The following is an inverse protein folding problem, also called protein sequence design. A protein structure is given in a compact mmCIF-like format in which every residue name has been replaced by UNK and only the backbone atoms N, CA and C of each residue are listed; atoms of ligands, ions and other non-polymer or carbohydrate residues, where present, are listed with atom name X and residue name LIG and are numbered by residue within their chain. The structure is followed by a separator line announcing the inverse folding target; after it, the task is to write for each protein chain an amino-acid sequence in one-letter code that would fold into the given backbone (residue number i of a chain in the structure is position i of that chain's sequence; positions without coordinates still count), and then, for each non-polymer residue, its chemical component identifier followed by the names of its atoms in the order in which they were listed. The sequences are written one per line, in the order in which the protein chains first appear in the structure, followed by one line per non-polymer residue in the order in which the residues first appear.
data_IF_053093115749
#
_entry.id   IF_053093115749
#
_cell.length_a   1.000
_cell.length_b   1.000
_cell.length_c   1.000
_cell.angle_alpha   90.00
_cell.angle_beta   90.00
_cell.angle_gamma   90.00
#
_symmetry.space_group_name_H-M   'P 1'
#
loop_
_entity.id
_entity.type
_entity.pdbx_description
1 polymer ?
#
# COMPACT_ATOMS: atom_id res chain seq x y z
N UNK A 1 -24.51 0.02 -15.07
CA UNK A 1 -23.20 -0.53 -15.11
C UNK A 1 -23.23 -0.29 -13.35
N UNK A 2 -22.78 -1.59 -12.75
CA UNK A 2 -22.86 -1.69 -11.38
C UNK A 2 -22.10 -0.95 -11.22
N UNK A 3 -21.85 -0.32 -10.01
CA UNK A 3 -20.75 0.88 -9.09
C UNK A 3 -20.07 0.04 -7.83
N UNK A 4 -19.06 0.29 -7.32
CA UNK A 4 -18.63 0.15 -5.92
C UNK A 4 -18.27 0.79 -5.32
N UNK A 5 -18.19 1.09 -3.74
CA UNK A 5 -17.80 1.72 -3.08
C UNK A 5 -16.10 1.69 -2.99
N UNK A 6 -15.90 0.90 -2.93
CA UNK A 6 -13.93 0.27 -2.95
C UNK A 6 -13.57 -0.35 -3.71
N UNK A 7 -12.68 -0.13 -4.28
CA UNK A 7 -11.73 -1.55 -5.18
C UNK A 7 -10.42 -1.36 -4.51
N UNK A 8 -10.36 -2.72 -4.00
CA UNK A 8 -9.43 -3.02 -2.58
C UNK A 8 -8.94 -4.74 -3.64
N UNK A 9 -7.20 -4.78 -3.39
CA UNK A 9 -7.07 -6.34 -3.57
C UNK A 9 -7.30 -7.31 -2.35
N UNK A 10 -7.68 -8.21 -2.56
CA UNK A 10 -7.98 -9.54 -2.04
C UNK A 10 -6.77 -9.30 -0.60
N UNK A 11 -5.57 -9.59 -1.16
CA UNK A 11 -4.23 -9.62 -0.56
C UNK A 11 -4.24 -8.39 0.76
N UNK A 12 -5.06 -7.43 1.04
CA UNK A 12 -4.72 -6.29 1.63
C UNK A 12 -5.47 -6.15 2.71
N UNK A 13 -5.96 -7.61 2.87
CA UNK A 13 -6.66 -7.87 4.73
C UNK A 13 -5.96 -7.79 5.69
N UNK A 14 -4.55 -7.68 5.79
CA UNK A 14 -3.77 -7.29 7.29
C UNK A 14 -3.88 -5.51 7.81
N UNK A 15 -4.38 -4.76 6.47
CA UNK A 15 -4.93 -3.65 6.72
C UNK A 15 -5.91 -3.59 8.07
N UNK A 16 -6.72 -4.08 7.68
CA UNK A 16 -8.42 -4.25 9.14
C UNK A 16 -7.89 -4.96 10.03
N UNK A 17 -7.12 -6.04 10.01
CA UNK A 17 -6.82 -6.72 11.11
C UNK A 17 -5.98 -5.88 12.25
N UNK A 18 -4.32 -5.06 11.43
CA UNK A 18 -3.78 -4.48 12.14
C UNK A 18 -4.80 -2.97 12.81
N UNK A 19 -5.64 -2.69 12.13
CA UNK A 19 -7.15 -1.50 12.83
C UNK A 19 -7.79 -2.27 13.71
N UNK A 20 -7.72 -3.44 13.50
CA UNK A 20 -8.59 -4.30 14.92
C UNK A 20 -7.61 -4.76 15.92
N UNK A 21 -5.83 -4.26 16.45
CA UNK A 21 -5.45 -4.63 17.01
C UNK A 21 -4.92 -6.13 16.68
N UNK A 22 -5.29 -6.70 15.49
CA UNK A 22 -5.13 -8.17 15.61
C UNK A 22 -3.58 -7.96 14.98
N UNK A 23 -2.91 -9.48 14.47
CA UNK A 23 -1.51 -9.62 13.92
C UNK A 23 -2.44 -10.71 13.39
N UNK A 24 -0.98 -11.16 12.27
CA UNK A 24 -1.20 -12.87 11.62
C UNK A 24 -0.23 -13.80 12.36
N UNK A 25 0.70 -13.16 13.04
CA UNK A 25 1.65 -13.98 13.92
C UNK A 25 1.74 -13.04 14.94
N UNK A 26 2.53 -14.01 16.15
CA UNK A 26 2.63 -13.15 17.85
C UNK A 26 3.78 -12.38 17.48
N UNK A 27 4.95 -12.66 16.41
CA UNK A 27 5.80 -11.76 16.58
C UNK A 27 5.94 -12.17 15.08
N UNK A 28 6.02 -10.48 14.28
CA UNK A 28 6.14 -10.91 12.89
C UNK A 28 7.95 -11.19 12.73
N UNK A 29 9.05 -10.46 13.20
CA UNK A 29 10.10 -10.87 12.82
C UNK A 29 10.71 -12.37 13.45
N UNK A 30 10.42 -12.91 14.53
CA UNK A 30 10.77 -14.28 15.02
C UNK A 30 9.62 -15.36 15.47
N UNK A 31 8.69 -15.72 14.55
CA UNK A 31 7.02 -15.70 14.87
C UNK A 31 7.39 -17.11 15.84
N UNK A 32 6.48 -17.59 16.60
CA UNK A 32 6.32 -18.98 17.44
C UNK A 32 4.93 -19.31 17.03
N UNK A 33 3.62 -18.69 16.78
CA UNK A 33 2.39 -19.24 16.58
C UNK A 33 1.89 -18.25 15.59
N UNK A 34 0.79 -19.01 15.11
CA UNK A 34 -0.13 -17.93 14.09
C UNK A 34 -0.92 -17.41 15.03
N UNK A 35 -1.40 -16.20 14.57
CA UNK A 35 -2.67 -15.66 15.85
C UNK A 35 -4.06 -14.91 14.96
N UNK A 36 -3.71 -15.56 13.94
CA UNK A 36 -4.60 -15.07 13.07
C UNK A 36 -6.43 -15.69 12.76
N UNK A 37 -6.49 -16.81 13.83
CA UNK A 37 -7.63 -17.19 14.37
C UNK A 37 -7.55 -16.49 15.99
N UNK A 38 -7.76 -15.51 15.98
CA UNK A 38 -7.95 -14.48 17.34
C UNK A 38 -9.29 -14.04 16.94
N UNK A 39 -9.97 -13.41 17.49
CA UNK A 39 -11.56 -12.97 17.40
C UNK A 39 -11.25 -11.41 16.73
N UNK A 40 -10.06 -10.88 17.33
CA UNK A 40 -10.30 -9.72 16.51
C UNK A 40 -9.53 -10.01 14.95
N UNK A 41 -8.71 -10.92 14.74
CA UNK A 41 -8.17 -11.14 13.20
C UNK A 41 -9.68 -11.59 12.17
N UNK A 42 -10.09 -12.53 13.26
CA UNK A 42 -11.40 -12.95 12.02
C UNK A 42 -12.44 -12.14 11.84
N UNK A 43 -12.86 -10.48 13.15
CA UNK A 43 -13.86 -9.96 13.10
C UNK A 43 -13.28 -9.06 11.68
N UNK A 44 -12.11 -8.38 11.60
CA UNK A 44 -11.29 -7.93 10.96
C UNK A 44 -11.17 -8.44 9.29
N UNK A 45 -11.25 -9.69 9.08
CA UNK A 45 -11.29 -10.93 8.03
C UNK A 45 -12.56 -10.72 7.41
N UNK A 46 -13.88 -10.84 8.52
CA UNK A 46 -15.21 -10.83 8.08
C UNK A 46 -16.17 -9.49 7.95
N UNK A 47 -15.22 -8.36 8.22
CA UNK A 47 -15.76 -7.02 7.80
C UNK A 47 -15.35 -6.59 6.44
N UNK A 48 -14.39 -7.43 5.66
CA UNK A 48 -14.07 -7.09 4.53
C UNK A 48 -14.68 -8.04 3.27
N UNK A 49 -15.38 -8.97 3.93
CA UNK A 49 -16.30 -10.22 3.45
C UNK A 49 -17.04 -9.34 3.38
N UNK A 50 -17.80 -9.32 4.23
CA UNK A 50 -18.93 -8.32 4.32
C UNK A 50 -19.48 -7.17 3.26
N UNK A 51 -18.24 -6.46 3.37
CA UNK A 51 -18.85 -5.38 2.15
C UNK A 51 -18.44 -6.32 1.04
N UNK A 52 -17.69 -7.39 0.56
CA UNK A 52 -17.95 -7.71 -0.63
C UNK A 52 -18.79 -8.49 -0.82
N UNK A 53 -19.94 -8.97 0.20
CA UNK A 53 -21.35 -9.66 -0.01
C UNK A 53 -22.08 -8.48 -0.23
N UNK A 54 -22.19 -7.07 0.30
CA UNK A 54 -23.10 -6.87 0.42
C UNK A 54 -23.10 -5.68 -0.87
N UNK A 55 -21.79 -5.98 -1.59
CA UNK A 55 -21.59 -5.28 -2.93
C UNK A 55 -20.82 -4.07 -2.54
N UNK A 56 -20.42 -3.25 -1.59
CA UNK A 56 -19.89 -1.96 -1.04
C UNK A 56 -18.46 -2.53 -1.95
N UNK A 57 -17.59 -3.47 -1.74
CA UNK A 57 -16.41 -3.93 -2.11
C UNK A 57 -16.30 -4.60 -3.62
N UNK A 58 -15.48 -4.26 -4.47
CA UNK A 58 -15.63 -5.54 -5.45
C UNK A 58 -14.64 -6.59 -5.55
N UNK A 59 -15.37 -7.20 -6.00
CA UNK A 59 -14.60 -9.42 -5.78
C UNK A 59 -13.72 -9.06 -6.14
N UNK A 60 -12.63 -9.77 -5.52
CA UNK A 60 -11.10 -9.68 -6.17
C UNK A 60 -11.11 -10.68 -7.55
N UNK A 61 -11.88 -11.43 -7.95
CA UNK A 61 -11.82 -12.14 -9.40
C UNK A 61 -12.31 -10.81 -10.57
N UNK A 62 -13.36 -10.20 -10.34
CA UNK A 62 -13.54 -9.17 -10.61
C UNK A 62 -12.52 -8.39 -11.23
N UNK A 63 -12.24 -7.92 -9.79
CA UNK A 63 -11.48 -6.53 -9.89
C UNK A 63 -10.27 -6.47 -10.81
N UNK A 64 -9.57 -7.83 -10.23
CA UNK A 64 -8.42 -8.67 -11.74
C UNK A 64 -9.19 -8.60 -12.94
N UNK A 65 -9.66 -8.42 -13.31
CA UNK A 65 -10.39 -8.86 -15.08
C UNK A 65 -10.52 -7.83 -15.04
N UNK A 66 -11.20 -6.64 -14.31
CA UNK A 66 -11.34 -5.07 -15.03
C UNK A 66 -10.17 -4.26 -14.77
N UNK A 67 -8.83 -4.67 -14.50
CA UNK A 67 -7.77 -4.11 -14.74
C UNK A 67 -7.16 -3.60 -13.15
N UNK A 68 -7.58 -4.16 -12.22
CA UNK A 68 -7.05 -4.18 -11.22
C UNK A 68 -7.83 -3.12 -10.47
N UNK A 69 -7.23 -2.41 -8.92
CA UNK A 69 -8.00 -1.23 -8.45
C UNK A 69 -7.79 -0.01 -9.37
N UNK A 70 -6.58 0.40 -9.63
CA UNK A 70 -5.84 1.66 -10.64
C UNK A 70 -7.28 1.49 -11.63
N UNK A 71 -7.37 0.29 -12.64
CA UNK A 71 -7.87 0.87 -13.78
C UNK A 71 -9.62 0.56 -13.51
N UNK A 72 -10.19 -0.06 -12.07
CA UNK A 72 -11.91 0.16 -12.19
C UNK A 72 -11.90 1.49 -11.43
N UNK A 73 -10.71 2.30 -10.55
CA UNK A 73 -10.59 3.84 -10.19
C UNK A 73 -10.94 4.76 -11.53
N UNK A 74 -9.82 4.99 -12.49
CA UNK A 74 -10.27 5.33 -13.53
C UNK A 74 -11.33 5.45 -14.37
N UNK A 75 -11.92 3.88 -14.52
CA UNK A 75 -12.66 3.64 -14.97
C UNK A 75 -13.99 4.48 -14.59
N UNK A 76 -13.99 4.73 -13.09
CA UNK A 76 -15.43 5.03 -12.72
C UNK A 76 -15.97 3.52 -11.67
N UNK A 77 -15.40 2.98 -11.65
CA UNK A 77 -16.29 1.50 -11.53
C UNK A 77 -16.21 1.06 -9.83
N UNK A 78 -15.13 2.04 -9.55
CA UNK A 78 -15.22 2.00 -7.62
C UNK A 78 -14.98 3.62 -7.60
N UNK A 79 -15.62 3.92 -6.24
CA UNK A 79 -15.84 5.16 -6.26
C UNK A 79 -14.46 5.90 -5.09
N UNK A 80 -13.39 4.64 -4.35
CA UNK A 80 -12.30 4.68 -3.55
C UNK A 80 -11.72 3.29 -4.17
N UNK A 81 -10.35 3.71 -3.67
CA UNK A 81 -8.96 2.63 -3.48
C UNK A 81 -8.14 3.05 -2.73
N UNK A 82 -7.69 1.57 -1.95
CA UNK A 82 -6.56 1.50 -0.91
C UNK A 82 -5.79 0.83 -1.76
N UNK A 83 -4.50 2.43 -1.89
CA UNK A 83 -3.41 1.44 -2.71
C UNK A 83 -1.72 2.43 -2.91
N UNK A 84 -1.20 2.10 -2.72
CA UNK A 84 -0.14 3.02 -2.51
C UNK A 84 -0.02 4.05 -3.64
N UNK A 85 0.84 5.28 -3.18
CA UNK A 85 1.90 6.44 -3.57
C UNK A 85 2.02 5.98 -5.26
N UNK A 86 2.38 5.16 -5.90
CA UNK A 86 2.49 4.66 -7.39
C UNK A 86 1.56 4.86 -8.12
N UNK A 87 0.44 4.66 -7.30
CA UNK A 87 -0.42 5.49 -8.77
C UNK A 87 -0.70 6.66 -9.01
N UNK A 88 -0.34 7.48 -8.74
CA UNK A 88 -0.52 9.20 -8.34
C UNK A 88 0.07 9.44 -9.81
N UNK A 89 1.24 9.27 -10.40
CA UNK A 89 1.89 9.67 -11.47
C UNK A 89 0.53 9.27 -12.73
N UNK A 90 0.90 7.47 -12.99
CA UNK A 90 -0.59 7.43 -13.79
C UNK A 90 -1.88 8.30 -13.60
N UNK A 91 -2.70 8.75 -12.34
CA UNK A 91 -3.74 8.66 -12.14
C UNK A 91 -3.40 10.44 -12.56
N UNK A 92 -2.55 11.04 -12.48
CA UNK A 92 -2.24 12.60 -12.80
C UNK A 92 -1.67 12.87 -14.50
N UNK A 93 -1.32 11.75 -15.05
CA UNK A 93 -1.09 11.51 -16.80
C UNK A 93 -2.34 11.82 -16.95
N UNK A 94 -3.40 10.94 -16.60
CA UNK A 94 -4.96 10.65 -16.94
C UNK A 94 -5.75 11.87 -16.41
N UNK A 95 -5.07 13.13 -15.70
CA UNK A 95 -5.99 13.93 -15.45
C UNK A 95 -7.04 13.80 -14.61
N UNK A 96 -6.90 12.96 -13.67
CA UNK A 96 -7.97 12.40 -13.25
C UNK A 96 -8.18 13.28 -11.92
N UNK A 97 -9.89 13.56 -12.00
CA UNK A 97 -10.16 14.32 -10.54
C UNK A 97 -10.33 13.36 -9.38
N UNK A 98 -8.99 13.17 -8.92
CA UNK A 98 -9.18 12.51 -7.06
C UNK A 98 -8.69 13.50 -6.16
N UNK A 99 -8.50 12.86 -5.29
CA UNK A 99 -8.01 13.25 -3.71
C UNK A 99 -7.26 11.78 -3.15
N UNK A 100 -6.46 12.20 -2.17
CA UNK A 100 -5.78 11.20 -1.20
C UNK A 100 -6.12 11.57 0.00
N UNK A 101 -6.82 10.45 1.15
CA UNK A 101 -6.89 10.81 2.76
C UNK A 101 -6.20 9.62 2.98
N UNK A 102 -5.81 9.56 4.75
CA UNK A 102 -6.04 8.73 5.16
C UNK A 102 -7.01 7.59 5.51
N UNK A 103 -6.21 6.15 5.72
CA UNK A 103 -7.82 5.23 5.85
C UNK A 103 -8.01 5.90 7.11
N UNK A 104 -9.36 5.61 7.02
CA UNK A 104 -10.20 5.82 8.45
C UNK A 104 -9.61 5.25 9.56
N UNK A 105 -9.91 5.44 10.85
CA UNK A 105 -9.92 4.51 11.78
C UNK A 105 -11.15 4.22 12.27
N UNK A 106 -11.47 2.99 12.38
CA UNK A 106 -12.91 2.60 13.21
C UNK A 106 -12.69 2.85 14.43
N UNK A 107 -14.27 3.00 14.93
CA UNK A 107 -14.37 2.80 16.59
C UNK A 107 -13.70 1.71 17.04
N UNK A 108 -12.69 2.56 18.50
CA UNK A 108 -12.30 1.51 19.03
C UNK A 108 -10.87 0.56 18.66
N UNK A 109 -10.85 1.03 17.35
CA UNK A 109 -9.67 0.32 16.61
C UNK A 109 -8.67 1.53 16.77
N UNK A 110 -7.44 0.99 15.83
CA UNK A 110 -6.31 2.39 15.77
C UNK A 110 -5.84 2.76 14.54
N UNK A 111 -4.91 3.41 13.99
CA UNK A 111 -4.22 3.31 12.68
C UNK A 111 -3.66 2.38 12.38
N UNK A 112 -3.42 1.28 11.35
CA UNK A 112 -2.72 0.66 11.01
C UNK A 112 -2.27 1.10 9.30
N UNK A 113 -0.88 0.38 8.88
CA UNK A 113 -0.73 0.89 7.48
C UNK A 113 0.25 -0.38 7.49
N UNK A 114 0.83 -1.33 6.19
CA UNK A 114 1.69 -1.98 6.35
C UNK A 114 2.77 -1.02 5.63
N UNK A 115 3.61 -0.57 6.18
CA UNK A 115 5.11 -0.51 5.96
C UNK A 115 5.89 -1.42 5.15
N UNK A 116 5.59 -1.29 4.26
CA UNK A 116 6.04 -1.83 2.76
C UNK A 116 6.77 -0.98 1.76
N UNK A 117 8.22 -1.75 1.10
CA UNK A 117 8.82 -0.57 0.06
C UNK A 117 9.60 -1.59 -0.82
N UNK A 118 10.32 -1.20 -1.23
CA UNK A 118 11.51 -1.32 -2.37
C UNK A 118 12.89 -1.07 -1.53
N UNK A 119 13.58 -1.73 -1.76
CA UNK A 119 14.90 -1.42 -1.23
C UNK A 119 16.01 -1.85 -2.53
N UNK A 120 16.90 -1.13 -2.33
CA UNK A 120 18.05 -1.36 -3.29
C UNK A 120 19.38 -2.04 -2.12
N UNK A 121 19.35 -3.43 -2.77
CA UNK A 121 20.81 -3.85 -2.03
C UNK A 121 21.79 -4.30 -2.81
N UNK A 122 22.81 -4.33 -2.16
CA UNK A 122 24.33 -4.48 -2.67
C UNK A 122 24.75 -5.74 -2.49
N UNK A 123 24.51 -6.85 -3.87
CA UNK A 123 24.91 -8.37 -3.60
C UNK A 123 26.07 -8.49 -3.05
N UNK A 124 26.24 -9.21 -1.58
CA UNK A 124 27.37 -9.84 -1.10
C UNK A 124 28.75 -10.71 -1.99
N UNK A 125 28.06 -10.63 -3.41
CA UNK A 125 29.01 -11.21 -4.10
C UNK A 125 29.66 -10.06 -5.06
N UNK A 126 29.44 -8.97 -5.36
CA UNK A 126 29.63 -8.14 -5.97
C UNK A 126 31.15 -8.04 -5.77
N UNK A 127 32.14 -8.11 -7.39
CA UNK A 127 33.36 -7.78 -7.36
C UNK A 127 33.83 -6.02 -7.05
N UNK A 128 32.64 -4.95 -7.58
CA UNK A 128 32.77 -3.57 -7.22
C UNK A 128 31.96 -3.14 -6.31
N UNK A 129 32.28 -3.34 -4.95
CA UNK A 129 31.51 -3.06 -3.39
C UNK A 129 31.67 -2.13 -3.67
N UNK A 130 32.74 -1.01 -3.69
CA UNK A 130 33.07 0.31 -3.78
C UNK A 130 32.58 1.39 -4.37
N UNK A 131 32.05 0.78 -5.52
CA UNK A 131 31.21 1.34 -7.00
C UNK A 131 29.94 1.53 -7.01
N UNK A 132 29.29 0.16 -6.01
CA UNK A 132 27.97 -0.39 -5.69
C UNK A 132 27.52 0.57 -4.34
N UNK A 133 28.69 0.94 -3.36
CA UNK A 133 28.28 2.03 -2.40
C UNK A 133 28.02 3.45 -2.72
N UNK A 134 29.11 3.35 -3.71
CA UNK A 134 28.70 4.94 -4.14
C UNK A 134 27.77 5.52 -4.83
N UNK A 135 27.22 4.36 -5.55
CA UNK A 135 26.37 4.47 -6.62
C UNK A 135 24.68 4.38 -5.16
N UNK A 136 24.76 3.68 -4.39
CA UNK A 136 23.65 3.54 -3.48
C UNK A 136 23.85 4.83 -2.52
N UNK A 137 24.80 4.97 -2.43
CA UNK A 137 24.84 6.29 -1.35
C UNK A 137 23.99 7.53 -2.22
N UNK A 138 24.40 8.11 -2.93
CA UNK A 138 24.57 8.81 -4.30
C UNK A 138 22.73 8.44 -4.44
N UNK A 139 22.20 7.67 -4.77
CA UNK A 139 20.54 6.97 -5.61
C UNK A 139 19.99 7.07 -3.76
N UNK A 140 20.40 6.88 -3.06
CA UNK A 140 19.59 7.56 -1.65
C UNK A 140 19.63 8.50 -1.03
N UNK A 141 20.51 9.77 -1.68
CA UNK A 141 20.57 10.74 -1.42
C UNK A 141 19.47 12.16 -1.38
N UNK A 142 19.40 13.05 -0.79
CA UNK A 142 18.56 14.21 -0.95
C UNK A 142 18.41 14.61 -2.58
N UNK A 143 19.26 15.17 -2.86
CA UNK A 143 19.59 15.85 -3.71
C UNK A 143 19.99 15.06 -4.95
N UNK A 144 20.41 13.62 -4.88
CA UNK A 144 20.53 12.67 -6.23
C UNK A 144 19.04 11.79 -6.24
N UNK A 145 19.11 10.68 -5.73
CA UNK A 145 18.42 9.29 -6.78
C UNK A 145 16.51 9.69 -5.58
N UNK A 146 16.97 10.13 -4.60
CA UNK A 146 15.31 10.15 -4.10
C UNK A 146 14.45 11.28 -4.62
N UNK A 147 15.14 12.46 -4.61
CA UNK A 147 14.96 14.02 -5.61
C UNK A 147 14.05 13.22 -7.48
N UNK A 148 14.86 12.59 -7.97
CA UNK A 148 14.17 12.16 -8.99
C UNK A 148 12.91 11.17 -8.96
N UNK A 149 13.02 10.58 -8.00
CA UNK A 149 11.88 9.90 -7.87
C UNK A 149 10.37 10.12 -7.20
N UNK A 150 11.12 11.55 -6.05
CA UNK A 150 10.19 11.88 -5.29
C UNK A 150 9.34 13.30 -6.27
N UNK A 151 10.01 13.34 -7.34
CA UNK A 151 9.79 14.64 -8.61
C UNK A 151 8.53 14.40 -9.17
N UNK A 152 8.46 12.90 -9.48
CA UNK A 152 7.40 12.18 -10.44
C UNK A 152 6.20 11.74 -9.74
N UNK A 153 5.93 11.87 -8.46
CA UNK A 153 5.31 11.65 -7.56
C UNK A 153 4.81 9.88 -7.37
N UNK A 154 5.86 8.94 -7.93
CA UNK A 154 6.00 7.89 -7.75
C UNK A 154 5.74 6.89 -6.84
N UNK A 155 6.66 7.29 -5.77
CA UNK A 155 7.49 7.30 -4.68
C UNK A 155 6.94 8.53 -3.35
N UNK A 156 7.47 8.11 -2.32
CA UNK A 156 6.80 8.79 -1.07
C UNK A 156 8.53 9.01 -0.63
N UNK A 157 9.39 9.72 -0.22
CA UNK A 157 10.56 9.58 0.34
C UNK A 157 10.79 9.31 1.53
N UNK A 158 11.76 8.34 1.68
CA UNK A 158 12.12 7.14 2.72
C UNK A 158 12.79 8.13 4.36
N UNK A 159 13.27 9.33 3.91
CA UNK A 159 13.74 10.21 4.88
C UNK A 159 12.88 11.44 5.28
N UNK A 160 12.41 12.01 5.71
CA UNK A 160 12.19 13.25 6.51
C UNK A 160 12.18 14.20 6.28
N UNK A 161 13.49 14.60 6.00
CA UNK A 161 14.55 15.77 5.24
C UNK A 161 13.96 16.08 3.95
N UNK A 162 14.16 15.03 3.33
CA UNK A 162 13.40 14.78 1.72
C UNK A 162 11.86 15.17 1.59
N UNK A 163 11.32 14.95 2.47
CA UNK A 163 9.81 15.30 2.46
C UNK A 163 9.23 16.91 2.93
N UNK A 164 10.21 17.55 3.50
CA UNK A 164 10.04 18.18 4.47
C UNK A 164 11.19 19.55 3.32
N UNK A 165 11.27 19.18 2.41
CA UNK A 165 12.64 20.21 1.50
C UNK A 165 12.30 20.71 0.45
N UNK A 166 10.54 20.12 -0.30
CA UNK A 166 10.53 20.68 -1.50
C UNK A 166 8.89 21.79 -1.11
#
# INVERSE_FOLDING_TARGET
MTRYALGMEGGKYQLWIGQKMGSILDDMYNPSSCTLDSEQSIQAVQFFADMMESNLAMRPANLSQAGGDAGVFANGQAAMIIQNASRISQFNAAELNYDVATVPIPAGGQRSASAAGAAWTMSALSDNKDAAWTFLSWLQSTDGGQRIYTESGEILPALQSTAKSA
#
